data_IF_550091565579
#
_entry.id   IF_550091565579
#
_cell.length_a   1.000
_cell.length_b   1.000
_cell.length_c   1.000
_cell.angle_alpha   90.00
_cell.angle_beta   90.00
_cell.angle_gamma   90.00
#
_symmetry.space_group_name_H-M   'P 1'
#
loop_
_entity.id
_entity.type
_entity.pdbx_description
1 polymer ?
#
# COMPACT_ATOMS: atom_id res chain seq x y z
N UNK A 1 0.66 83.71 31.73
CA UNK A 1 1.38 84.17 32.38
C UNK A 1 1.92 83.37 33.39
N UNK A 2 3.26 82.91 33.03
CA UNK A 2 4.27 82.10 34.18
C UNK A 2 3.50 81.31 35.19
N UNK A 3 3.90 80.24 35.12
CA UNK A 3 5.54 79.05 34.77
C UNK A 3 5.04 77.91 35.31
N UNK A 4 5.93 76.82 34.61
CA UNK A 4 7.09 76.02 35.12
C UNK A 4 6.55 74.48 35.48
N UNK A 5 7.48 73.52 35.68
CA UNK A 5 7.91 72.45 36.18
C UNK A 5 7.06 70.75 35.68
N UNK A 6 7.26 69.97 35.50
CA UNK A 6 8.76 69.48 35.52
C UNK A 6 9.36 68.40 34.62
N UNK A 7 10.38 68.35 33.94
CA UNK A 7 10.96 67.16 33.08
C UNK A 7 11.59 66.27 33.64
N UNK A 8 11.45 65.11 33.73
CA UNK A 8 12.23 64.04 34.22
C UNK A 8 12.77 62.55 32.81
N UNK A 9 13.91 62.84 32.58
CA UNK A 9 14.79 61.87 32.04
C UNK A 9 14.97 60.77 32.83
N UNK A 10 14.84 59.91 31.47
CA UNK A 10 15.01 58.65 31.41
C UNK A 10 16.08 58.20 30.67
N UNK A 11 17.47 57.65 31.00
CA UNK A 11 18.30 57.37 30.09
C UNK A 11 18.56 55.65 31.09
N UNK A 12 19.13 55.33 29.52
CA UNK A 12 19.84 54.02 29.48
C UNK A 12 18.92 53.07 29.41
N UNK A 13 19.37 52.03 28.67
CA UNK A 13 20.83 51.30 28.20
C UNK A 13 20.50 50.45 26.74
N UNK A 14 21.27 51.16 25.80
CA UNK A 14 21.83 50.14 24.28
C UNK A 14 22.37 48.93 25.17
N UNK A 15 21.58 47.59 25.05
CA UNK A 15 22.42 46.23 24.77
C UNK A 15 22.64 45.81 23.45
N UNK A 16 23.63 45.95 23.47
CA UNK A 16 24.45 45.44 22.32
C UNK A 16 24.26 43.83 21.81
N UNK A 17 24.06 43.90 20.87
CA UNK A 17 23.79 42.04 20.05
C UNK A 17 25.14 42.09 19.23
N UNK A 18 25.65 41.03 20.34
CA UNK A 18 26.78 40.49 19.54
C UNK A 18 27.12 39.28 20.97
N UNK A 19 26.73 38.18 20.29
CA UNK A 19 27.49 37.08 21.18
C UNK A 19 27.42 36.23 20.28
N UNK A 20 29.01 35.49 20.34
CA UNK A 20 29.59 34.61 19.20
C UNK A 20 28.77 33.00 19.40
N UNK A 21 27.84 32.70 17.84
CA UNK A 21 28.30 31.07 17.79
C UNK A 21 29.42 31.19 16.79
N UNK A 22 30.73 30.83 17.61
CA UNK A 22 31.69 29.86 16.79
C UNK A 22 31.59 28.35 17.28
N UNK A 23 30.91 28.03 16.29
CA UNK A 23 31.10 26.18 16.50
C UNK A 23 32.45 26.18 15.57
N UNK A 24 33.35 25.84 16.54
CA UNK A 24 34.72 25.75 16.25
C UNK A 24 34.12 23.80 15.63
N UNK A 25 34.19 23.63 14.15
CA UNK A 25 34.36 22.37 13.14
C UNK A 25 35.96 21.79 14.07
N UNK A 26 35.48 21.18 14.88
CA UNK A 26 36.56 20.12 15.54
C UNK A 26 36.61 19.42 13.48
N UNK A 27 37.30 19.56 13.42
CA UNK A 27 37.84 18.46 12.05
C UNK A 27 38.07 17.51 12.36
N UNK A 28 36.79 16.86 12.03
CA UNK A 28 36.87 15.17 12.81
C UNK A 28 37.97 14.36 12.34
N UNK A 29 38.89 14.04 12.64
CA UNK A 29 39.76 13.12 12.59
C UNK A 29 39.03 11.86 11.89
N UNK A 30 39.71 11.74 10.74
CA UNK A 30 38.41 10.03 10.19
C UNK A 30 39.02 9.02 10.57
N UNK A 31 39.87 8.88 11.43
CA UNK A 31 40.23 8.05 12.04
C UNK A 31 39.55 6.88 13.29
N UNK A 32 39.45 5.84 13.63
CA UNK A 32 38.66 4.96 14.58
C UNK A 32 39.55 5.39 15.85
N UNK A 33 38.90 5.51 16.84
CA UNK A 33 40.10 5.96 18.29
C UNK A 33 40.25 4.52 18.32
N UNK A 34 41.34 4.68 19.22
CA UNK A 34 42.31 3.76 19.41
C UNK A 34 41.80 3.10 20.80
N UNK A 35 41.05 4.28 21.62
CA UNK A 35 40.80 3.71 22.88
C UNK A 35 39.49 2.98 23.00
N UNK A 36 38.83 1.87 24.05
CA UNK A 36 37.49 1.53 24.10
C UNK A 36 37.02 2.81 24.68
N UNK A 37 35.21 2.89 24.36
CA UNK A 37 34.74 3.53 24.91
C UNK A 37 33.49 3.25 25.53
N UNK A 38 33.03 3.70 26.20
CA UNK A 38 31.37 3.54 26.87
C UNK A 38 30.63 3.76 26.42
N UNK A 39 29.20 3.10 26.43
CA UNK A 39 28.28 3.58 25.82
C UNK A 39 26.95 2.34 26.59
N UNK A 40 26.02 3.53 27.12
CA UNK A 40 25.53 2.51 28.26
C UNK A 40 26.33 1.95 29.06
N UNK A 41 27.20 2.29 29.87
CA UNK A 41 28.15 1.34 30.88
C UNK A 41 28.64 0.37 30.32
N UNK A 42 28.70 -0.10 28.97
CA UNK A 42 29.22 -1.39 28.69
C UNK A 42 30.56 -0.66 27.41
N UNK A 43 31.68 -1.17 27.74
CA UNK A 43 32.79 -0.85 26.58
C UNK A 43 33.13 -1.45 25.60
N UNK A 44 32.87 -0.71 24.74
CA UNK A 44 32.96 -1.47 22.91
C UNK A 44 34.71 -0.65 22.44
N UNK A 45 35.11 -1.60 21.49
CA UNK A 45 36.04 -1.52 20.57
C UNK A 45 35.76 -0.96 19.13
N UNK A 46 36.13 -0.39 18.37
CA UNK A 46 36.08 -0.26 16.98
C UNK A 46 35.73 -1.78 16.29
N UNK A 47 36.56 -2.90 16.79
CA UNK A 47 36.91 -3.68 16.16
C UNK A 47 35.46 -4.63 16.41
N UNK A 48 35.17 -4.28 18.02
CA UNK A 48 33.52 -4.76 18.52
C UNK A 48 32.48 -4.37 17.37
N UNK A 49 32.39 -3.25 17.31
CA UNK A 49 31.68 -2.53 16.37
C UNK A 49 32.23 -3.05 14.68
N UNK A 50 33.32 -3.45 14.23
CA UNK A 50 33.03 -3.96 12.70
C UNK A 50 32.53 -5.32 12.98
N UNK A 51 32.64 -6.06 13.90
CA UNK A 51 31.96 -7.37 14.33
C UNK A 51 30.18 -7.53 14.29
N UNK A 52 30.03 -6.18 14.04
CA UNK A 52 28.61 -5.78 14.76
C UNK A 52 28.01 -4.13 14.21
N UNK A 53 27.90 -4.35 12.87
CA UNK A 53 27.72 -2.93 12.15
C UNK A 53 26.28 -2.63 12.39
N UNK A 54 25.10 -3.60 13.04
CA UNK A 54 24.40 -2.91 13.57
C UNK A 54 24.11 -1.83 14.91
N UNK A 55 25.33 -1.79 15.51
CA UNK A 55 25.79 -0.26 16.54
C UNK A 55 25.75 0.47 16.13
N UNK A 56 26.42 0.77 14.22
CA UNK A 56 26.40 2.20 14.18
C UNK A 56 25.21 2.86 13.75
N UNK A 57 24.49 2.17 13.75
CA UNK A 57 22.81 2.95 13.66
C UNK A 57 22.11 2.90 15.47
N UNK A 58 22.20 2.32 15.81
CA UNK A 58 21.20 2.42 17.31
C UNK A 58 22.47 3.58 18.08
N UNK A 59 23.78 4.10 18.00
CA UNK A 59 23.96 5.43 18.51
C UNK A 59 24.87 5.92 17.89
N UNK A 60 24.66 7.82 18.20
CA UNK A 60 25.54 8.68 17.26
C UNK A 60 27.21 8.28 17.52
N UNK A 61 27.45 8.00 19.56
CA UNK A 61 29.08 7.97 20.05
C UNK A 61 29.65 6.72 19.09
N UNK A 62 28.72 5.88 18.39
CA UNK A 62 30.10 4.88 17.68
C UNK A 62 29.88 5.11 16.42
N UNK A 63 29.27 6.16 15.76
CA UNK A 63 29.84 7.20 14.29
C UNK A 63 30.88 7.63 14.59
N UNK A 64 30.91 8.75 16.07
CA UNK A 64 31.64 9.31 16.33
C UNK A 64 33.19 9.08 16.47
N UNK A 65 33.38 7.83 16.93
CA UNK A 65 34.39 6.74 17.72
C UNK A 65 34.83 6.18 16.81
N UNK A 66 34.30 5.73 15.98
CA UNK A 66 34.39 4.87 14.99
C UNK A 66 33.72 4.82 13.33
N UNK A 67 34.26 6.17 12.96
CA UNK A 67 33.26 6.62 11.74
C UNK A 67 34.42 6.00 10.38
N UNK A 68 35.23 4.83 10.46
CA UNK A 68 35.54 4.32 9.49
C UNK A 68 34.77 3.11 9.31
N UNK A 69 34.39 2.54 10.55
CA UNK A 69 33.79 1.03 10.31
C UNK A 69 32.11 1.25 10.12
N UNK A 70 31.99 2.29 10.75
CA UNK A 70 30.54 3.35 10.11
C UNK A 70 30.28 3.81 8.98
N UNK A 71 31.33 3.79 8.26
CA UNK A 71 30.80 4.29 6.90
C UNK A 71 30.87 6.03 6.72
N UNK A 72 31.04 6.16 8.17
CA UNK A 72 30.75 8.06 8.35
C UNK A 72 31.86 8.52 7.52
N UNK A 73 32.86 7.90 6.61
CA UNK A 73 34.33 8.70 6.60
C UNK A 73 34.58 7.63 5.20
N UNK A 74 35.53 8.27 4.23
CA UNK A 74 35.84 7.91 3.21
C UNK A 74 37.16 7.47 3.14
N UNK A 75 37.04 5.79 3.30
CA UNK A 75 38.27 5.13 3.56
C UNK A 75 39.30 5.32 2.39
N UNK A 76 40.21 5.63 3.14
CA UNK A 76 41.44 5.64 2.59
C UNK A 76 42.89 5.98 3.38
N UNK A 77 43.99 5.61 2.92
CA UNK A 77 45.00 5.23 3.15
C UNK A 77 45.93 6.70 3.65
N UNK A 78 46.43 6.60 4.81
CA UNK A 78 47.21 7.81 4.60
C UNK A 78 48.31 7.63 4.22
N UNK A 79 48.55 8.96 3.54
CA UNK A 79 49.75 9.52 1.79
C UNK A 79 50.97 9.38 2.93
N UNK A 80 50.77 10.16 4.04
CA UNK A 80 52.02 10.52 5.10
C UNK A 80 53.04 9.21 5.57
N UNK A 81 54.16 9.45 5.79
CA UNK A 81 55.33 8.40 6.59
C UNK A 81 54.08 8.76 8.16
N UNK A 82 54.45 7.51 8.84
CA UNK A 82 54.26 7.76 10.06
C UNK A 82 54.99 6.35 10.92
N UNK A 83 55.69 6.75 12.19
CA UNK A 83 56.53 5.70 13.23
C UNK A 83 55.34 4.14 13.72
N UNK A 84 55.89 3.38 13.09
CA UNK A 84 55.21 2.01 13.68
C UNK A 84 55.87 1.88 15.06
N UNK A 85 55.39 1.47 15.86
CA UNK A 85 55.86 1.12 17.16
C UNK A 85 56.67 -0.22 17.22
N UNK A 86 56.49 -1.12 16.38
CA UNK A 86 57.12 -2.44 16.29
C UNK A 86 58.69 -2.67 14.98
N UNK A 87 57.92 -1.58 13.70
CA UNK A 87 58.87 -1.43 12.68
C UNK A 87 59.22 -0.07 12.05
N UNK A 88 59.75 0.73 13.06
CA UNK A 88 59.95 2.37 12.63
C UNK A 88 59.35 3.14 11.82
N UNK A 89 59.98 3.76 10.88
CA UNK A 89 58.80 4.58 9.69
C UNK A 89 58.72 3.60 8.51
N UNK A 90 57.03 3.52 8.56
CA UNK A 90 55.90 3.15 7.39
C UNK A 90 55.36 3.40 6.16
N UNK A 91 55.04 3.27 5.32
CA UNK A 91 53.92 4.08 4.74
C UNK A 91 53.25 3.02 4.40
N UNK A 92 51.71 3.35 3.82
CA UNK A 92 51.17 2.27 3.32
C UNK A 92 51.19 1.55 2.29
N UNK A 93 51.93 2.27 1.33
CA UNK A 93 52.66 1.42 -0.28
C UNK A 93 53.69 0.53 0.59
N UNK A 94 54.21 -0.04 1.61
CA UNK A 94 54.74 -0.49 2.25
C UNK A 94 54.19 -1.67 2.69
N UNK A 95 53.17 -1.21 3.99
CA UNK A 95 51.96 -2.12 4.53
C UNK A 95 51.22 -2.79 3.39
N UNK A 96 50.67 -2.52 2.12
CA UNK A 96 49.93 -3.00 0.82
C UNK A 96 51.31 -4.17 0.35
N UNK A 97 52.73 -4.24 0.62
CA UNK A 97 53.42 -5.02 -0.16
C UNK A 97 53.25 -6.16 0.72
N UNK A 98 53.10 -5.96 2.13
CA UNK A 98 53.13 -7.60 3.13
C UNK A 98 51.80 -7.27 4.11
N UNK A 99 50.99 -7.42 3.84
CA UNK A 99 49.52 -6.49 4.71
C UNK A 99 49.60 -8.25 5.79
N UNK A 100 49.51 -8.92 5.83
CA UNK A 100 49.85 -9.78 6.75
C UNK A 100 50.62 -10.00 8.05
N UNK A 101 51.78 -9.63 7.47
CA UNK A 101 53.26 -9.09 8.28
C UNK A 101 52.78 -7.65 9.19
N UNK A 102 52.28 -6.77 7.80
CA UNK A 102 52.16 -5.43 8.61
C UNK A 102 51.16 -4.68 9.53
N UNK A 103 49.87 -5.52 8.73
CA UNK A 103 48.29 -5.19 9.68
C UNK A 103 48.08 -5.50 10.68
N UNK A 104 49.36 -6.30 11.13
CA UNK A 104 49.03 -6.95 12.50
C UNK A 104 49.67 -5.81 13.34
N UNK A 105 50.54 -4.91 13.11
CA UNK A 105 50.28 -3.96 13.61
C UNK A 105 49.61 -2.61 13.94
N UNK A 106 49.02 -2.25 14.89
CA UNK A 106 47.80 -1.32 15.02
C UNK A 106 48.04 -0.09 14.66
N UNK A 107 49.58 0.64 14.75
CA UNK A 107 49.47 1.77 13.57
C UNK A 107 49.26 1.78 11.97
N UNK A 108 50.12 0.16 11.68
CA UNK A 108 49.76 0.38 10.38
C UNK A 108 48.27 -0.42 10.11
N UNK A 109 47.61 -1.02 10.89
CA UNK A 109 46.20 -1.00 10.70
C UNK A 109 45.21 0.06 10.35
N UNK A 110 45.56 0.95 11.12
CA UNK A 110 44.55 2.08 11.51
C UNK A 110 45.15 3.78 10.38
N UNK A 111 46.13 3.63 9.87
CA UNK A 111 46.47 4.49 9.21
C UNK A 111 46.32 4.02 7.67
N UNK A 112 46.00 2.55 7.62
CA UNK A 112 46.52 2.00 6.39
C UNK A 112 45.60 1.25 5.75
N UNK A 113 44.25 1.48 6.58
CA UNK A 113 42.69 0.60 6.38
C UNK A 113 42.45 0.13 4.87
N UNK A 114 43.04 0.62 4.01
CA UNK A 114 42.46 -0.26 2.51
C UNK A 114 43.67 -0.99 2.19
N UNK A 115 44.61 -0.83 2.83
CA UNK A 115 45.84 -1.65 2.52
C UNK A 115 45.65 -3.04 3.26
N UNK A 116 45.14 -2.82 4.78
CA UNK A 116 45.13 -3.95 5.80
C UNK A 116 43.60 -4.62 5.27
N UNK A 117 42.83 -4.07 3.93
CA UNK A 117 41.65 -4.73 4.16
C UNK A 117 40.36 -4.43 5.25
N UNK A 118 40.73 -3.50 5.96
CA UNK A 118 39.79 -3.41 7.06
C UNK A 118 38.42 -2.64 6.68
N UNK A 119 38.40 -1.79 5.32
CA UNK A 119 37.61 -1.62 3.96
C UNK A 119 36.59 -2.53 3.01
N UNK A 120 36.68 -3.89 3.95
CA UNK A 120 35.62 -4.54 3.07
C UNK A 120 34.42 -4.91 3.03
N UNK A 121 33.75 -3.70 2.27
CA UNK A 121 32.72 -4.48 1.94
C UNK A 121 32.01 -3.73 0.30
N UNK A 122 32.75 -2.87 0.34
CA UNK A 122 32.88 -2.32 -1.29
C UNK A 122 33.81 -2.25 -1.68
N UNK A 123 34.68 -3.28 -1.85
CA UNK A 123 35.47 -3.64 -3.07
C UNK A 123 36.41 -4.70 -3.00
N UNK A 124 36.01 -5.43 -3.33
CA UNK A 124 36.77 -6.82 -4.03
C UNK A 124 35.74 -7.28 -4.82
N UNK A 125 36.28 -7.08 -6.14
CA UNK A 125 36.70 -7.19 -7.59
C UNK A 125 37.67 -6.84 -8.77
N UNK A 126 39.04 -7.37 -8.91
CA UNK A 126 39.81 -6.69 -10.00
C UNK A 126 38.94 -6.99 -11.40
N UNK A 127 38.09 -6.67 -11.80
CA UNK A 127 38.43 -6.42 -13.22
C UNK A 127 37.29 -7.60 -14.12
N UNK A 128 36.06 -7.51 -14.70
CA UNK A 128 36.33 -7.01 -15.58
C UNK A 128 35.66 -5.06 -15.39
N UNK A 129 35.96 -4.67 -16.10
CA UNK A 129 34.63 -3.18 -16.02
C UNK A 129 33.96 -3.43 -15.47
N UNK A 130 33.23 -3.71 -14.62
CA UNK A 130 31.55 -3.30 -14.40
C UNK A 130 31.69 -2.24 -13.72
N UNK A 131 30.86 -1.04 -14.70
CA UNK A 131 30.00 0.22 -14.32
C UNK A 131 29.64 -0.26 -12.60
N UNK A 132 29.74 1.37 -12.26
CA UNK A 132 29.99 1.21 -10.64
C UNK A 132 28.10 0.59 -10.33
N UNK A 133 28.04 -0.85 -9.32
CA UNK A 133 26.84 -1.59 -9.14
C UNK A 133 25.61 -0.33 -8.84
N UNK A 134 24.85 -0.34 -9.93
CA UNK A 134 23.95 0.96 -10.06
C UNK A 134 22.95 0.63 -9.01
N UNK A 135 22.92 1.41 -7.80
CA UNK A 135 21.77 1.41 -6.34
C UNK A 135 20.96 1.66 -7.06
N UNK A 136 20.20 0.45 -7.14
CA UNK A 136 18.49 0.46 -7.93
C UNK A 136 17.57 1.12 -6.45
N UNK A 137 17.31 2.63 -6.00
CA UNK A 137 16.10 2.45 -5.71
C UNK A 137 14.39 2.83 -6.05
N UNK A 138 13.82 1.91 -5.49
CA UNK A 138 12.44 1.75 -5.66
C UNK A 138 12.03 2.67 -4.66
N UNK A 139 11.06 3.69 -5.02
CA UNK A 139 10.38 4.56 -4.31
C UNK A 139 8.45 4.06 -4.33
N UNK A 140 7.99 3.87 -3.12
CA UNK A 140 6.78 4.36 -3.29
C UNK A 140 5.86 5.37 -2.46
N UNK A 141 5.20 6.28 -2.81
CA UNK A 141 4.58 7.59 -2.07
C UNK A 141 3.33 7.20 -2.52
N UNK A 142 2.61 7.08 -1.46
CA UNK A 142 0.96 7.15 -1.10
C UNK A 142 0.69 8.54 -0.86
N UNK A 143 -0.26 9.22 -1.61
CA UNK A 143 -0.67 10.83 -1.36
C UNK A 143 -2.21 11.43 -0.89
N UNK A 144 -2.31 12.16 -0.40
CA UNK A 144 -3.72 12.66 -0.78
C UNK A 144 -3.61 13.87 -1.50
N UNK A 145 -4.72 14.34 -2.09
CA UNK A 145 -4.88 15.83 -2.40
C UNK A 145 -4.75 17.26 -1.49
N UNK A 146 -4.40 18.71 -2.14
CA UNK A 146 -4.47 19.67 -0.80
C UNK A 146 -5.73 19.68 0.05
N UNK A 147 -5.96 19.84 1.08
CA UNK A 147 -6.85 20.32 1.94
C UNK A 147 -8.17 21.22 1.38
N UNK A 148 -7.44 22.22 0.34
CA UNK A 148 -8.65 23.23 -0.10
C UNK A 148 -9.09 22.66 -1.06
N UNK A 149 -8.83 21.38 -1.94
CA UNK A 149 -9.55 20.22 -2.51
C UNK A 149 -11.07 19.85 -1.89
N UNK A 150 -11.06 19.96 -0.45
CA UNK A 150 -11.55 18.54 0.63
C UNK A 150 -12.81 19.34 0.73
N UNK A 151 -14.05 18.27 0.76
CA UNK A 151 -15.27 18.14 1.79
C UNK A 151 -14.92 18.30 3.13
N UNK A 152 -15.14 18.45 4.01
CA UNK A 152 -15.36 18.06 5.64
C UNK A 152 -15.11 16.65 5.66
N UNK A 153 -14.25 15.89 6.47
CA UNK A 153 -14.05 14.72 6.57
C UNK A 153 -13.18 14.14 6.91
N UNK A 154 -12.86 13.16 7.49
CA UNK A 154 -11.77 12.38 7.85
C UNK A 154 -11.07 10.74 6.99
N UNK A 155 -10.04 10.65 6.30
CA UNK A 155 -9.90 9.62 6.22
C UNK A 155 -8.28 9.33 6.03
N UNK A 156 -8.22 7.70 5.86
CA UNK A 156 -7.09 7.01 6.32
C UNK A 156 -6.61 6.08 5.15
N UNK A 157 -5.55 5.85 4.93
CA UNK A 157 -5.16 4.37 3.69
C UNK A 157 -3.74 4.40 4.25
N UNK A 158 -3.69 3.18 3.69
CA UNK A 158 -2.00 2.34 4.75
C UNK A 158 -1.41 1.93 3.43
N UNK A 159 -0.21 2.20 3.02
CA UNK A 159 0.94 1.71 2.22
C UNK A 159 1.36 0.27 2.59
N UNK A 160 1.83 -0.66 2.25
CA UNK A 160 2.40 -1.68 2.47
C UNK A 160 2.95 -2.18 1.07
N UNK A 161 4.05 -3.22 1.34
CA UNK A 161 4.59 -3.66 0.48
C UNK A 161 5.43 -5.22 1.01
N UNK A 162 5.21 -5.82 -0.31
CA UNK A 162 6.00 -7.38 0.07
C UNK A 162 6.98 -7.89 -1.21
N UNK A 163 7.65 -8.55 -0.72
CA UNK A 163 8.69 -8.67 -1.73
C UNK A 163 9.24 -10.53 -2.30
N UNK A 164 8.80 -10.87 -3.54
CA UNK A 164 8.97 -12.18 -3.71
C UNK A 164 9.77 -13.34 -3.33
N UNK A 165 9.84 -14.04 -2.68
CA UNK A 165 10.75 -15.49 -1.95
C UNK A 165 11.07 -15.19 -0.39
N UNK A 166 10.33 -13.59 -0.10
CA UNK A 166 10.23 -13.44 1.13
C UNK A 166 9.34 -13.54 2.04
N UNK A 167 9.25 -13.83 3.34
CA UNK A 167 8.19 -13.63 4.19
C UNK A 167 8.02 -12.36 4.96
N UNK A 168 8.82 -11.61 4.60
CA UNK A 168 8.48 -9.79 5.66
C UNK A 168 7.70 -9.42 4.46
N UNK A 169 7.21 -8.45 5.90
CA UNK A 169 6.25 -7.24 4.91
C UNK A 169 6.58 -6.00 5.54
N UNK A 170 6.89 -5.36 4.67
CA UNK A 170 6.82 -3.78 4.85
C UNK A 170 6.10 -3.38 4.79
N UNK A 171 5.60 -2.83 6.25
CA UNK A 171 4.06 -1.79 6.38
C UNK A 171 4.42 -1.01 7.54
N UNK A 172 5.66 -0.95 8.10
CA UNK A 172 6.49 -0.71 9.28
C UNK A 172 7.50 -0.66 9.76
N UNK A 173 8.59 0.22 9.59
CA UNK A 173 10.03 -0.14 9.74
C UNK A 173 10.79 -0.37 9.03
N UNK A 174 11.51 -1.11 9.39
CA UNK A 174 13.12 -1.98 8.25
C UNK A 174 12.81 -2.64 7.97
N UNK A 175 12.99 -3.68 6.83
CA UNK A 175 13.18 -5.25 6.42
C UNK A 175 14.53 -5.57 5.96
N UNK A 176 15.04 -7.07 6.31
CA UNK A 176 16.16 -7.02 5.75
C UNK A 176 16.65 -7.10 5.05
N UNK A 177 15.61 -6.97 3.97
CA UNK A 177 15.96 -6.95 2.81
C UNK A 177 15.68 -5.56 1.96
N UNK A 178 15.85 -4.28 2.62
CA UNK A 178 16.21 -2.75 2.59
C UNK A 178 15.22 -2.06 2.50
N UNK A 179 14.11 -2.72 2.77
CA UNK A 179 12.88 -2.01 2.68
C UNK A 179 12.63 -0.58 3.51
N UNK A 180 12.49 0.16 3.81
CA UNK A 180 12.14 1.62 4.61
C UNK A 180 10.81 2.23 4.46
N UNK A 181 10.27 1.91 5.70
CA UNK A 181 8.51 2.47 5.38
C UNK A 181 8.32 3.98 6.87
N UNK A 182 7.85 4.69 5.74
CA UNK A 182 8.21 5.98 6.79
C UNK A 182 6.93 6.80 6.03
N UNK A 183 5.99 7.77 7.24
CA UNK A 183 4.95 8.52 7.32
C UNK A 183 3.85 7.58 7.58
N UNK A 184 2.24 8.62 7.48
CA UNK A 184 1.04 7.94 7.45
C UNK A 184 0.09 9.07 6.66
N UNK A 185 -0.49 8.13 5.44
CA UNK A 185 -1.38 8.70 5.12
C UNK A 185 -3.10 8.98 5.18
N UNK A 186 -2.78 10.45 5.91
CA UNK A 186 -3.90 10.14 6.49
C UNK A 186 -4.91 11.89 6.53
N UNK A 187 -5.66 11.96 6.20
CA UNK A 187 -6.59 13.82 6.34
C UNK A 187 -7.91 13.75 7.14
N UNK A 188 -8.05 14.85 7.61
CA UNK A 188 -8.79 14.96 8.36
C UNK A 188 -9.05 16.76 8.51
N UNK A 189 -10.36 17.23 7.47
CA UNK A 189 -11.00 18.65 7.39
C UNK A 189 -11.70 18.37 8.10
N UNK A 190 -11.98 19.43 9.12
CA UNK A 190 -13.05 19.67 9.91
C UNK A 190 -14.20 20.80 9.26
N UNK A 191 -15.39 20.72 10.05
CA UNK A 191 -16.40 22.26 9.60
C UNK A 191 -15.57 23.39 9.74
N UNK A 192 -14.75 23.94 10.58
CA UNK A 192 -14.20 25.13 10.56
C UNK A 192 -13.30 25.64 9.80
N UNK A 193 -12.59 24.47 8.91
CA UNK A 193 -11.70 24.37 8.49
C UNK A 193 -10.17 24.33 8.78
N UNK A 194 -10.40 24.12 10.10
CA UNK A 194 -9.08 23.37 11.01
C UNK A 194 -9.08 21.94 10.62
N UNK A 195 -7.68 21.29 10.18
CA UNK A 195 -7.90 20.08 9.42
C UNK A 195 -6.10 19.91 9.91
N UNK A 196 -5.79 18.05 10.17
CA UNK A 196 -4.38 17.98 9.82
C UNK A 196 -3.74 17.25 8.96
N UNK A 197 -3.19 17.55 8.71
CA UNK A 197 -2.66 16.76 6.80
C UNK A 197 -1.24 16.10 7.77
N UNK A 198 -1.20 15.15 7.39
CA UNK A 198 -0.58 13.87 7.15
C UNK A 198 -0.59 12.97 5.59
N UNK A 199 -0.05 14.03 4.80
CA UNK A 199 -0.71 14.05 3.08
C UNK A 199 -0.24 12.93 2.76
N UNK A 200 1.26 12.08 3.27
CA UNK A 200 1.74 11.30 2.55
C UNK A 200 2.71 9.75 3.69
N UNK A 201 2.28 8.75 3.16
CA UNK A 201 3.20 8.04 3.35
C UNK A 201 4.23 7.08 2.20
N UNK A 202 5.14 6.75 2.61
CA UNK A 202 6.25 6.23 1.69
C UNK A 202 7.18 5.27 1.91
N UNK A 203 7.34 4.10 1.06
CA UNK A 203 8.17 3.04 0.90
C UNK A 203 9.53 3.55 0.42
N UNK A 204 10.48 3.05 0.79
CA UNK A 204 11.82 3.13 -0.11
C UNK A 204 12.57 1.89 0.17
N UNK A 205 13.09 1.57 -0.96
CA UNK A 205 13.67 -0.19 -1.60
C UNK A 205 15.45 0.30 -1.58
N UNK A 206 16.24 0.20 -0.93
CA UNK A 206 17.50 0.74 -1.67
C UNK A 206 18.10 -0.03 -2.77
N UNK A 207 17.59 -1.23 -2.37
CA UNK A 207 18.13 -2.33 -3.56
C UNK A 207 17.19 -3.37 -4.13
N UNK A 208 16.31 -2.39 -4.94
CA UNK A 208 15.06 -3.10 -5.60
C UNK A 208 15.63 -3.48 -7.41
N UNK A 209 16.78 -3.89 -7.33
CA UNK A 209 17.66 -4.53 -8.58
C UNK A 209 17.36 -6.05 -8.79
N UNK A 210 16.68 -6.47 -9.92
CA UNK A 210 16.10 -8.23 -9.70
C UNK A 210 15.02 -8.34 -8.34
N UNK A 211 14.34 -7.13 -7.77
CA UNK A 211 13.32 -7.52 -7.04
C UNK A 211 11.83 -7.43 -8.00
N UNK A 212 10.77 -8.29 -7.18
CA UNK A 212 9.74 -8.22 -7.69
C UNK A 212 9.05 -7.75 -6.58
N UNK A 213 7.89 -6.72 -6.46
CA UNK A 213 7.53 -6.42 -5.34
C UNK A 213 5.98 -5.98 -5.44
N UNK A 214 5.30 -6.73 -4.55
CA UNK A 214 3.80 -6.49 -4.35
C UNK A 214 3.62 -5.14 -3.15
N UNK A 215 2.49 -3.75 -4.22
CA UNK A 215 2.64 -3.17 -3.39
C UNK A 215 0.97 -2.95 -2.96
N UNK A 216 0.40 -2.55 -1.85
CA UNK A 216 -0.87 -2.82 -1.18
C UNK A 216 -1.08 -1.28 -1.26
N UNK A 217 -2.56 -0.79 -1.37
CA UNK A 217 -3.25 0.10 -0.79
C UNK A 217 -4.23 -0.05 -0.35
N UNK A 218 -5.02 -0.03 1.25
CA UNK A 218 -5.88 -0.26 1.85
C UNK A 218 -6.40 0.90 2.46
N UNK A 219 -7.98 1.13 1.95
CA UNK A 219 -8.54 2.07 3.28
C UNK A 219 -8.10 1.73 4.69
N UNK A 220 -8.01 2.37 5.33
CA UNK A 220 -8.46 1.89 7.25
C UNK A 220 -9.35 2.73 7.35
N UNK A 221 -9.57 3.92 7.13
CA UNK A 221 -11.17 4.21 8.11
C UNK A 221 -11.50 5.43 6.89
N UNK A 222 -12.91 5.90 6.78
CA UNK A 222 -13.69 6.63 6.59
C UNK A 222 -14.49 7.22 6.80
N UNK A 223 -15.27 8.49 6.98
CA UNK A 223 -16.20 9.22 7.67
C UNK A 223 -16.35 10.48 6.10
N UNK A 224 -17.63 10.25 5.76
CA UNK A 224 -18.10 11.21 4.45
C UNK A 224 -17.61 10.96 3.49
N UNK A 225 -17.48 11.65 2.18
CA UNK A 225 -17.35 11.49 0.84
C UNK A 225 -15.68 11.36 0.86
N UNK A 226 -14.37 10.36 0.73
CA UNK A 226 -13.68 10.40 0.99
C UNK A 226 -12.52 10.83 -0.28
N UNK A 227 -11.58 11.61 -0.16
CA UNK A 227 -10.94 11.84 -1.68
C UNK A 227 -10.17 10.80 -1.76
N UNK A 228 -10.21 10.19 -3.38
CA UNK A 228 -9.02 9.90 -3.66
C UNK A 228 -8.01 9.69 -3.21
N UNK A 229 -6.80 8.97 -3.02
CA UNK A 229 -5.76 8.86 -2.94
C UNK A 229 -4.75 8.20 -4.06
N UNK A 230 -3.16 8.99 -4.24
CA UNK A 230 -2.45 8.66 -5.15
C UNK A 230 -1.30 7.78 -4.94
N UNK A 231 -1.30 6.66 -5.00
CA UNK A 231 -0.03 5.75 -5.12
C UNK A 231 0.90 6.13 -6.57
N UNK A 232 2.16 6.66 -6.23
CA UNK A 232 3.27 7.22 -7.27
C UNK A 232 4.68 6.29 -6.87
N UNK A 233 4.94 5.49 -8.34
CA UNK A 233 6.20 4.34 -7.97
C UNK A 233 6.97 4.96 -8.91
N UNK A 234 8.51 5.33 -8.87
CA UNK A 234 9.52 5.49 -8.71
C UNK A 234 10.85 5.05 -8.67
N UNK A 235 11.47 4.95 -9.81
CA UNK A 235 12.64 4.29 -10.15
C UNK A 235 14.30 5.13 -9.81
N UNK A 236 14.81 5.29 -9.10
CA UNK A 236 15.81 6.51 -8.86
C UNK A 236 15.63 7.81 -8.74
N UNK A 237 14.36 8.09 -8.05
CA UNK A 237 13.40 9.12 -7.61
C UNK A 237 13.11 9.92 -9.06
N UNK A 238 12.83 9.15 -10.18
CA UNK A 238 11.87 9.46 -11.77
C UNK A 238 10.34 8.46 -11.44
N UNK A 239 9.63 9.21 -11.46
CA UNK A 239 8.17 8.38 -11.64
C UNK A 239 7.81 7.55 -12.69
N UNK A 240 7.81 6.58 -12.34
CA UNK A 240 7.51 5.57 -13.69
C UNK A 240 6.01 5.31 -13.95
N UNK A 241 4.96 5.04 -12.95
CA UNK A 241 3.71 5.27 -12.52
C UNK A 241 3.17 5.57 -11.88
N UNK A 242 1.90 6.32 -11.91
CA UNK A 242 1.14 6.89 -10.56
C UNK A 242 -0.23 5.89 -10.61
N UNK A 243 -1.44 6.01 -9.96
CA UNK A 243 -2.14 4.87 -10.04
C UNK A 243 -2.79 5.64 -8.99
N UNK A 244 -4.61 5.66 -8.75
CA UNK A 244 -5.78 6.67 -8.16
C UNK A 244 -6.37 5.62 -7.65
N UNK A 245 -6.38 5.44 -6.23
CA UNK A 245 -7.30 4.77 -5.66
C UNK A 245 -8.57 5.60 -4.77
N UNK A 246 -9.74 5.25 -5.72
CA UNK A 246 -11.30 6.09 -5.48
C UNK A 246 -11.25 5.54 -3.65
N UNK A 247 -11.91 6.54 -3.30
CA UNK A 247 -12.27 5.89 -1.72
C UNK A 247 -13.95 5.25 -1.93
N UNK A 248 -14.34 5.47 -3.09
CA UNK A 248 -16.05 4.57 -3.33
C UNK A 248 -15.38 3.11 -3.64
N UNK A 249 -14.12 2.51 -3.78
CA UNK A 249 -12.89 1.30 -4.23
C UNK A 249 -12.83 0.64 -2.92
N UNK A 250 -14.13 -0.12 -2.64
CA UNK A 250 -14.12 -0.75 -1.04
C UNK A 250 -12.53 -1.80 -1.40
N UNK A 251 -12.09 -2.15 -2.24
CA UNK A 251 -10.93 -3.09 -2.65
C UNK A 251 -9.91 -2.26 -2.79
N UNK A 252 -8.72 -3.16 -1.78
CA UNK A 252 -7.52 -2.71 -2.08
C UNK A 252 -6.61 -2.38 -3.59
N UNK A 253 -6.03 -1.40 -3.55
CA UNK A 253 -5.22 -1.12 -5.03
C UNK A 253 -4.04 -1.84 -4.82
N UNK A 254 -3.94 -2.98 -5.46
CA UNK A 254 -2.24 -3.82 -5.43
C UNK A 254 -1.48 -3.48 -7.41
N UNK A 255 -0.34 -3.36 -6.75
CA UNK A 255 0.65 -3.12 -7.86
C UNK A 255 1.74 -4.03 -7.57
N UNK A 256 2.11 -4.45 -8.92
CA UNK A 256 2.96 -5.08 -9.25
C UNK A 256 4.51 -4.19 -9.68
N UNK A 257 5.53 -4.24 -8.86
CA UNK A 257 6.97 -3.51 -9.72
C UNK A 257 7.74 -4.79 -9.86
N UNK A 258 8.38 -5.20 -11.13
CA UNK A 258 9.27 -5.81 -11.01
C UNK A 258 10.55 -5.07 -11.87
N UNK A 259 11.88 -4.89 -10.96
CA UNK A 259 12.59 -4.72 -11.77
C UNK A 259 13.95 -5.34 -12.09
N UNK A 260 14.56 -5.03 -13.19
CA UNK A 260 15.90 -5.59 -13.76
C UNK A 260 17.10 -4.85 -12.70
N UNK A 261 18.49 -5.90 -13.49
CA UNK A 261 19.75 -5.70 -12.84
C UNK A 261 20.26 -4.15 -12.79
N UNK A 262 19.56 -3.38 -13.94
CA UNK A 262 19.81 -1.95 -14.40
C UNK A 262 18.51 -0.96 -13.81
N UNK A 263 17.91 -1.48 -13.17
CA UNK A 263 16.71 -0.44 -12.20
C UNK A 263 15.54 -0.26 -13.37
N UNK A 264 15.74 -0.90 -14.51
CA UNK A 264 14.14 -0.98 -15.81
C UNK A 264 13.11 -1.82 -14.93
N UNK A 265 12.14 -0.76 -14.07
CA UNK A 265 11.31 -1.31 -13.65
C UNK A 265 9.69 -1.50 -14.85
N UNK A 266 9.28 -2.60 -14.30
CA UNK A 266 7.80 -2.56 -15.07
C UNK A 266 7.02 -2.31 -14.00
N UNK A 267 6.02 -1.57 -14.38
CA UNK A 267 4.90 -1.30 -13.06
C UNK A 267 3.39 -2.25 -13.82
N UNK A 268 2.90 -2.37 -13.06
CA UNK A 268 1.55 -3.40 -13.54
C UNK A 268 0.26 -3.03 -12.44
N UNK A 269 -0.40 -2.06 -12.42
CA UNK A 269 -1.73 -2.56 -11.65
C UNK A 269 -1.82 -3.90 -11.67
N UNK A 270 -1.93 -4.89 -10.13
CA UNK A 270 -2.38 -6.29 -10.18
C UNK A 270 -3.91 -5.84 -9.93
N UNK A 271 -4.94 -5.47 -10.91
CA UNK A 271 -6.09 -5.42 -11.33
C UNK A 271 -6.81 -6.32 -10.39
N UNK A 272 -7.49 -6.76 -9.67
CA UNK A 272 -8.23 -7.93 -9.01
C UNK A 272 -8.89 -7.99 -9.81
N UNK A 273 -9.15 -9.35 -10.16
CA UNK A 273 -10.19 -9.87 -11.11
C UNK A 273 -11.63 -9.78 -10.27
N UNK A 274 -11.77 -8.72 -10.44
CA UNK A 274 -12.63 -8.11 -9.55
C UNK A 274 -14.79 -8.48 -10.11
N UNK A 275 -14.85 -9.91 -9.92
CA UNK A 275 -16.46 -10.17 -9.96
C UNK A 275 -17.24 -9.18 -9.42
N UNK A 276 -18.25 -8.53 -9.70
CA UNK A 276 -19.45 -8.32 -9.08
C UNK A 276 -20.93 -8.59 -9.59
N UNK A 277 -21.92 -9.11 -8.79
CA UNK A 277 -22.95 -9.31 -9.75
C UNK A 277 -24.20 -8.51 -8.87
N UNK A 278 -24.89 -7.66 -9.03
CA UNK A 278 -25.75 -7.19 -8.25
C UNK A 278 -27.10 -7.20 -9.29
N UNK A 279 -28.36 -7.69 -8.40
CA UNK A 279 -29.44 -8.06 -8.56
C UNK A 279 -30.34 -6.71 -8.24
N UNK A 280 -31.43 -6.50 -8.96
CA UNK A 280 -32.09 -5.12 -8.66
C UNK A 280 -33.53 -4.73 -9.43
N UNK A 281 -34.46 -4.46 -8.66
CA UNK A 281 -35.41 -3.82 -9.39
C UNK A 281 -35.59 -2.51 -9.96
N UNK A 282 -35.37 -2.04 -11.39
CA UNK A 282 -35.28 -1.35 -11.77
C UNK A 282 -36.94 -0.80 -12.26
N UNK A 283 -37.47 0.61 -12.49
CA UNK A 283 -38.16 1.09 -12.46
C UNK A 283 -39.97 0.58 -12.24
N UNK A 284 -39.68 0.15 -10.93
CA UNK A 284 -40.88 -0.22 -10.07
C UNK A 284 -42.01 0.62 -10.49
N UNK A 285 -42.97 0.36 -11.39
CA UNK A 285 -44.20 1.26 -12.04
C UNK A 285 -45.47 0.25 -11.30
N UNK A 286 -45.29 -0.57 -11.07
CA UNK A 286 -46.24 -1.45 -11.01
C UNK A 286 -46.67 -1.97 -9.49
N UNK A 287 -47.58 -2.12 -9.20
CA UNK A 287 -48.15 -2.51 -7.71
C UNK A 287 -47.74 -4.10 -7.42
N UNK A 288 -47.16 -4.26 -6.44
CA UNK A 288 -47.01 -5.81 -6.46
C UNK A 288 -45.67 -6.23 -4.99
N UNK A 289 -45.59 -7.13 -5.28
CA UNK A 289 -44.60 -7.73 -4.28
C UNK A 289 -43.55 -8.83 -4.72
N UNK A 290 -42.06 -8.59 -5.12
CA UNK A 290 -41.28 -9.76 -5.96
C UNK A 290 -40.20 -9.86 -5.00
N UNK A 291 -39.75 -11.19 -5.03
CA UNK A 291 -38.54 -11.21 -4.33
C UNK A 291 -37.63 -12.45 -5.40
N UNK A 292 -36.59 -12.37 -5.54
CA UNK A 292 -35.34 -12.90 -6.26
C UNK A 292 -34.26 -13.57 -4.74
N UNK A 293 -33.65 -14.03 -5.23
CA UNK A 293 -32.45 -14.41 -4.30
C UNK A 293 -31.00 -14.98 -5.80
N UNK A 294 -29.98 -14.15 -5.04
CA UNK A 294 -28.92 -14.63 -6.30
C UNK A 294 -27.71 -15.60 -5.81
N UNK A 295 -27.11 -16.62 -6.06
CA UNK A 295 -26.09 -17.12 -5.52
C UNK A 295 -25.35 -17.18 -6.21
N UNK A 296 -23.96 -17.60 -5.73
CA UNK A 296 -22.71 -17.94 -6.73
C UNK A 296 -21.78 -19.24 -6.53
N UNK A 297 -21.65 -20.25 -7.52
CA UNK A 297 -20.65 -20.79 -7.42
C UNK A 297 -19.97 -20.93 -8.38
N UNK A 298 -18.30 -21.11 -7.64
CA UNK A 298 -17.45 -21.59 -8.81
C UNK A 298 -17.01 -22.98 -8.84
N UNK A 299 -16.48 -23.09 -10.37
CA UNK A 299 -16.22 -24.18 -10.99
C UNK A 299 -15.13 -25.12 -9.83
N UNK A 300 -15.52 -26.17 -9.89
CA UNK A 300 -14.74 -27.53 -8.90
C UNK A 300 -14.85 -26.83 -7.32
N UNK A 301 -15.61 -25.66 -6.78
CA UNK A 301 -15.56 -25.63 -5.57
C UNK A 301 -16.75 -26.08 -5.57
N UNK A 302 -16.71 -26.43 -3.54
CA UNK A 302 -17.98 -27.19 -3.24
C UNK A 302 -19.32 -25.94 -2.52
N UNK A 303 -18.52 -24.84 -1.95
CA UNK A 303 -18.80 -23.83 -1.37
C UNK A 303 -19.99 -23.06 -2.39
N UNK A 304 -21.15 -22.65 -1.90
CA UNK A 304 -22.37 -22.08 -2.57
C UNK A 304 -22.21 -20.55 -1.88
N UNK A 305 -21.80 -19.36 -2.49
CA UNK A 305 -22.16 -17.94 -2.03
C UNK A 305 -23.23 -17.39 -2.10
N UNK A 306 -24.45 -17.46 -0.93
CA UNK A 306 -25.79 -17.19 -1.45
C UNK A 306 -26.06 -16.64 -0.12
N UNK A 307 -27.50 -16.10 0.06
CA UNK A 307 -27.56 -15.39 1.68
C UNK A 307 -27.67 -15.98 2.61
N UNK A 308 -27.24 -17.03 2.88
CA UNK A 308 -26.92 -18.27 4.25
C UNK A 308 -25.06 -18.18 4.38
N UNK A 309 -24.69 -18.02 3.27
CA UNK A 309 -22.99 -17.49 4.07
C UNK A 309 -22.48 -16.35 4.78
N UNK A 310 -22.35 -17.32 5.85
CA UNK A 310 -22.06 -16.11 6.78
C UNK A 310 -20.78 -16.27 6.90
N UNK A 311 -20.07 -14.11 5.90
CA UNK A 311 -19.11 -14.04 5.80
C UNK A 311 -18.27 -14.52 4.10
N UNK A 312 -17.04 -14.54 4.15
CA UNK A 312 -16.29 -14.85 2.84
C UNK A 312 -16.07 -16.28 2.62
N UNK A 313 -16.60 -16.60 1.44
CA UNK A 313 -15.87 -18.62 1.17
C UNK A 313 -14.56 -18.41 1.26
N UNK A 314 -14.14 -19.76 0.76
CA UNK A 314 -12.75 -19.76 0.40
C UNK A 314 -11.51 -19.69 -0.65
N UNK A 315 -12.81 -18.89 -1.87
CA UNK A 315 -12.59 -18.66 -2.86
C UNK A 315 -12.80 -16.91 -3.14
N UNK A 316 -12.97 -16.53 -2.05
CA UNK A 316 -13.22 -14.79 -2.22
C UNK A 316 -14.62 -14.19 -2.67
N UNK A 317 -15.62 -14.93 -2.32
CA UNK A 317 -16.93 -14.72 -2.31
C UNK A 317 -17.73 -14.03 -1.35
N UNK A 318 -18.21 -12.92 -1.12
CA UNK A 318 -19.31 -12.36 -0.37
C UNK A 318 -20.80 -12.53 -0.69
N UNK A 319 -21.23 -12.21 0.27
CA UNK A 319 -23.15 -12.10 -0.38
C UNK A 319 -23.42 -11.03 0.30
N UNK A 320 -24.52 -9.97 0.36
CA UNK A 320 -24.73 -8.67 0.61
C UNK A 320 -26.22 -8.64 0.45
N UNK A 321 -27.01 -8.27 1.06
CA UNK A 321 -28.62 -7.83 1.01
C UNK A 321 -29.44 -8.99 0.83
N UNK A 322 -30.64 -8.44 -0.13
CA UNK A 322 -31.98 -9.63 -0.06
C UNK A 322 -32.68 -8.30 -1.11
N UNK A 323 -32.77 -9.41 -2.19
CA UNK A 323 -33.47 -8.60 -4.12
C UNK A 323 -34.66 -8.66 -3.83
N UNK A 324 -35.56 -7.88 -3.05
CA UNK A 324 -37.01 -7.45 -2.58
C UNK A 324 -37.55 -6.25 -2.92
N UNK A 325 -38.81 -6.15 -3.42
CA UNK A 325 -39.76 -5.10 -4.02
C UNK A 325 -41.28 -5.46 -3.17
N UNK A 326 -41.52 -4.39 -2.51
CA UNK A 326 -42.86 -3.91 -2.49
C UNK A 326 -43.60 -2.54 -2.67
N UNK A 327 -43.87 -2.65 -3.75
CA UNK A 327 -44.76 -1.45 -4.22
C UNK A 327 -46.12 -1.53 -3.78
N UNK A 328 -47.11 -1.37 -2.30
CA UNK A 328 -48.46 -1.38 -2.33
C UNK A 328 -48.96 -0.06 -2.94
N UNK A 329 -50.07 -0.43 -3.80
CA UNK A 329 -50.88 0.92 -3.76
C UNK A 329 -51.56 1.89 -3.28
N UNK A 330 -51.41 1.43 -1.73
CA UNK A 330 -51.94 2.07 -0.66
C UNK A 330 -50.77 2.91 0.09
N UNK A 331 -50.62 4.15 0.08
CA UNK A 331 -49.21 4.80 0.69
C UNK A 331 -48.94 4.74 1.55
N UNK A 332 -49.79 4.31 2.82
CA UNK A 332 -50.01 3.82 3.96
C UNK A 332 -49.16 2.90 4.11
N UNK A 333 -48.69 1.68 3.52
CA UNK A 333 -47.76 1.03 3.67
C UNK A 333 -46.48 1.38 3.34
N UNK A 334 -45.34 0.75 3.67
CA UNK A 334 -43.96 1.18 3.66
C UNK A 334 -43.96 0.32 2.35
N UNK A 335 -43.30 1.09 1.51
CA UNK A 335 -42.84 0.52 0.25
C UNK A 335 -41.09 0.28 0.56
N UNK A 336 -40.62 -0.43 -0.36
CA UNK A 336 -39.45 -0.84 -0.24
C UNK A 336 -39.12 -1.67 -1.45
N UNK A 337 -37.84 -1.29 -1.71
CA UNK A 337 -36.87 -1.88 -3.11
C UNK A 337 -35.86 -1.90 -2.94
N UNK A 338 -34.60 -2.98 -2.01
CA UNK A 338 -33.86 -4.02 -2.17
C UNK A 338 -33.08 -4.16 -3.04
N UNK A 339 -31.79 -4.29 -3.39
CA UNK A 339 -30.96 -5.09 -4.31
C UNK A 339 -30.36 -6.14 -3.34
N UNK A 340 -29.52 -7.01 -3.80
CA UNK A 340 -28.84 -8.35 -3.75
C UNK A 340 -27.36 -7.81 -4.53
N UNK A 341 -26.18 -8.58 -3.74
CA UNK A 341 -25.09 -8.11 -4.35
C UNK A 341 -24.23 -9.28 -4.08
N UNK A 342 -23.49 -10.16 -5.15
CA UNK A 342 -22.69 -11.52 -4.73
C UNK A 342 -21.38 -10.45 -5.10
N UNK A 343 -19.86 -10.64 -4.42
CA UNK A 343 -18.90 -9.90 -4.76
C UNK A 343 -17.74 -11.19 -4.84
N UNK A 344 -17.26 -11.01 -6.05
CA UNK A 344 -16.07 -12.41 -5.90
C UNK A 344 -14.06 -11.56 -5.69
N UNK A 345 -13.94 -11.26 -4.68
CA UNK A 345 -12.49 -10.97 -5.29
C UNK A 345 -11.15 -11.66 -5.38
N UNK A 346 -11.32 -12.35 -6.67
CA UNK A 346 -10.57 -13.30 -7.75
C UNK A 346 -11.37 -14.01 -8.44
N UNK A 347 -11.59 -13.52 -9.57
CA UNK A 347 -11.83 -14.42 -10.39
C UNK A 347 -10.95 -15.21 -11.57
N UNK A 348 -9.63 -14.78 -11.42
CA UNK A 348 -8.88 -15.35 -12.12
C UNK A 348 -9.03 -17.01 -12.80
N UNK A 349 -8.80 -17.05 -14.20
CA UNK A 349 -8.36 -18.14 -14.43
C UNK A 349 -10.14 -19.44 -14.28
N UNK A 350 -11.27 -18.29 -13.91
CA UNK A 350 -12.71 -18.99 -12.80
C UNK A 350 -13.31 -19.25 -13.84
N UNK A 351 -14.42 -20.11 -13.37
CA UNK A 351 -15.74 -20.01 -14.32
C UNK A 351 -16.43 -19.91 -13.19
N UNK A 352 -17.03 -18.95 -12.88
CA UNK A 352 -18.09 -18.85 -11.52
C UNK A 352 -19.78 -18.68 -12.52
N UNK A 353 -20.73 -19.47 -11.50
CA UNK A 353 -22.25 -19.64 -12.05
C UNK A 353 -23.05 -18.76 -10.99
N UNK A 354 -23.58 -17.35 -11.60
CA UNK A 354 -24.33 -17.08 -10.92
C UNK A 354 -26.10 -17.90 -11.07
N UNK A 355 -26.22 -18.09 -10.12
CA UNK A 355 -27.92 -18.05 -10.15
C UNK A 355 -29.39 -17.68 -9.71
N UNK A 356 -29.88 -17.35 -10.68
CA UNK A 356 -30.71 -16.31 -10.08
C UNK A 356 -32.26 -17.32 -10.27
N UNK A 357 -33.21 -17.01 -8.51
CA UNK A 357 -34.47 -17.62 -8.73
C UNK A 357 -35.49 -16.79 -7.38
N UNK A 358 -36.38 -16.83 -8.70
CA UNK A 358 -38.01 -16.32 -8.17
C UNK A 358 -38.17 -17.02 -7.15
N UNK A 359 -38.90 -16.23 -5.92
CA UNK A 359 -39.15 -16.93 -4.60
C UNK A 359 -40.68 -16.68 -4.58
N UNK A 360 -41.22 -17.17 -5.45
CA UNK A 360 -42.76 -17.33 -5.28
C UNK A 360 -43.52 -16.95 -4.01
N UNK A 361 -44.17 -16.38 -4.04
CA UNK A 361 -45.12 -15.83 -2.41
C UNK A 361 -46.81 -15.83 -3.08
N UNK A 362 -47.43 -15.98 -1.66
CA UNK A 362 -48.96 -15.29 -1.72
C UNK A 362 -49.29 -13.95 -1.91
N UNK A 363 -48.29 -13.51 -1.37
CA UNK A 363 -47.97 -11.70 -1.53
C UNK A 363 -48.51 -11.01 -3.35
N UNK A 364 -47.71 -11.93 -4.14
CA UNK A 364 -47.78 -11.59 -5.63
C UNK A 364 -49.01 -11.63 -5.89
N UNK A 365 -50.27 -12.91 -5.05
CA UNK A 365 -51.50 -12.99 -6.29
C UNK A 365 -52.91 -11.48 -5.63
N UNK A 366 -51.86 -10.48 -4.83
CA UNK A 366 -52.63 -9.15 -4.47
C UNK A 366 -52.81 -8.40 -5.60
N UNK A 367 -51.81 -8.53 -6.56
CA UNK A 367 -52.24 -7.29 -7.68
C UNK A 367 -52.13 -8.01 -9.11
N UNK A 368 -52.83 -7.25 -9.98
CA UNK A 368 -53.46 -7.94 -11.22
C UNK A 368 -51.77 -7.63 -12.02
N UNK A 369 -51.41 -6.34 -11.77
CA UNK A 369 -50.09 -6.57 -12.81
C UNK A 369 -48.85 -6.83 -11.66
N UNK A 370 -48.77 -7.65 -10.78
CA UNK A 370 -47.36 -8.19 -9.82
C UNK A 370 -46.49 -8.55 -10.95
N UNK A 371 -47.18 -9.72 -11.76
CA UNK A 371 -46.13 -10.03 -12.75
C UNK A 371 -44.85 -9.34 -13.80
N UNK A 372 -45.47 -7.97 -13.57
CA UNK A 372 -44.67 -7.13 -14.55
C UNK A 372 -43.15 -6.68 -14.31
N UNK A 373 -43.56 -6.67 -12.46
CA UNK A 373 -42.27 -6.10 -12.08
C UNK A 373 -41.04 -6.99 -12.59
N UNK A 374 -39.89 -6.66 -13.06
CA UNK A 374 -38.94 -7.33 -13.43
C UNK A 374 -37.89 -6.79 -12.77
N UNK A 375 -36.90 -7.65 -12.38
CA UNK A 375 -35.47 -6.96 -11.60
C UNK A 375 -34.57 -7.73 -13.10
N UNK A 376 -33.17 -7.30 -12.62
CA UNK A 376 -32.60 -7.68 -13.67
C UNK A 376 -30.94 -8.10 -12.75
N UNK A 377 -30.22 -8.73 -13.02
CA UNK A 377 -28.49 -8.95 -12.85
C UNK A 377 -27.83 -8.43 -13.36
N UNK A 378 -26.89 -7.26 -12.82
CA UNK A 378 -26.36 -6.89 -13.75
C UNK A 378 -24.48 -7.20 -13.26
N UNK A 379 -24.32 -7.97 -14.35
CA UNK A 379 -22.31 -8.42 -13.96
C UNK A 379 -21.35 -7.45 -14.64
N UNK A 380 -20.65 -6.66 -13.84
CA UNK A 380 -19.33 -6.37 -13.50
C UNK A 380 -18.20 -7.24 -13.23
N UNK A 381 -16.76 -6.72 -14.00
CA UNK A 381 -15.50 -7.20 -13.78
C UNK A 381 -14.67 -6.01 -14.17
N UNK A 382 -14.09 -5.76 -12.87
CA UNK A 382 -13.26 -4.49 -12.53
C UNK A 382 -13.96 -3.13 -12.72
N UNK A 383 -15.03 -3.49 -12.05
CA UNK A 383 -16.12 -1.87 -12.02
C UNK A 383 -16.72 -1.66 -13.93
N UNK A 384 -15.93 -2.68 -14.75
CA UNK A 384 -16.69 -2.43 -16.35
C UNK A 384 -17.96 -3.38 -16.45
N UNK A 385 -19.13 -3.13 -16.41
CA UNK A 385 -20.17 -3.56 -16.65
C UNK A 385 -20.11 -4.67 -17.93
N UNK A 386 -20.32 -5.86 -17.89
CA UNK A 386 -20.14 -7.13 -18.91
C UNK A 386 -21.93 -7.44 -19.35
N UNK A 387 -22.49 -7.41 -18.60
CA UNK A 387 -24.17 -6.96 -18.75
C UNK A 387 -24.87 -6.79 -18.19
N UNK A 388 -26.42 -7.06 -18.74
CA UNK A 388 -27.61 -6.99 -17.67
C UNK A 388 -28.57 -8.50 -18.63
N UNK A 389 -28.87 -9.22 -17.13
CA UNK A 389 -29.81 -10.50 -17.74
C UNK A 389 -30.82 -10.73 -16.55
N UNK A 390 -32.17 -10.48 -17.16
CA UNK A 390 -33.53 -10.80 -16.11
C UNK A 390 -33.87 -11.83 -16.34
N UNK A 391 -35.12 -12.28 -16.02
CA UNK A 391 -35.96 -13.65 -16.16
C UNK A 391 -36.49 -13.53 -17.95
N UNK A 392 -36.59 -14.72 -18.64
CA UNK A 392 -37.45 -14.72 -19.27
C UNK A 392 -38.82 -13.64 -19.89
N UNK A 393 -38.45 -12.96 -20.81
CA UNK A 393 -40.25 -12.43 -20.61
C UNK A 393 -41.04 -12.99 -20.41
N UNK A 394 -41.85 -13.00 -19.53
CA UNK A 394 -43.18 -13.12 -18.59
C UNK A 394 -43.97 -12.10 -18.50
N UNK A 395 -43.99 -10.86 -19.25
CA UNK A 395 -44.35 -10.04 -19.06
C UNK A 395 -46.43 -9.96 -19.35
N UNK A 396 -46.93 -11.03 -19.88
CA UNK A 396 -48.13 -11.61 -19.93
C UNK A 396 -48.25 -13.06 -18.83
N UNK A 397 -47.81 -13.28 -18.92
CA UNK A 397 -47.48 -14.79 -17.92
C UNK A 397 -48.00 -14.56 -16.28
N UNK A 398 -48.64 -14.67 -15.61
CA UNK A 398 -48.85 -14.48 -14.40
C UNK A 398 -48.04 -15.56 -13.55
N UNK A 399 -47.39 -14.92 -12.43
CA UNK A 399 -46.46 -16.09 -11.24
C UNK A 399 -47.68 -16.93 -10.86
N UNK A 400 -48.97 -16.67 -10.74
CA UNK A 400 -50.00 -17.72 -10.34
C UNK A 400 -51.13 -17.82 -11.04
N UNK A 401 -51.34 -19.10 -11.11
CA UNK A 401 -52.80 -19.58 -11.87
C UNK A 401 -54.13 -18.83 -10.79
N UNK A 402 -54.99 -19.29 -11.55
CA UNK A 402 -56.55 -18.13 -11.00
C UNK A 402 -57.03 -19.23 -9.41
N UNK A 403 -56.37 -20.30 -9.64
CA UNK A 403 -56.66 -21.35 -8.35
C UNK A 403 -55.68 -20.89 -6.96
N UNK A 404 -54.12 -19.76 -7.18
CA UNK A 404 -53.13 -19.68 -6.46
C UNK A 404 -52.43 -20.17 -6.60
N UNK A 405 -52.60 -21.87 -7.24
CA UNK A 405 -51.27 -22.63 -7.20
C UNK A 405 -50.10 -21.70 -8.38
N UNK A 406 -48.67 -21.82 -8.39
CA UNK A 406 -47.59 -21.30 -8.62
C UNK A 406 -47.86 -21.64 -10.45
N UNK A 407 -47.89 -20.74 -11.45
CA UNK A 407 -48.01 -20.87 -12.70
C UNK A 407 -46.31 -21.49 -13.06
N UNK A 408 -46.74 -22.76 -13.76
CA UNK A 408 -45.65 -23.74 -14.25
C UNK A 408 -44.91 -23.15 -15.75
N UNK A 409 -45.79 -22.09 -16.74
CA UNK A 409 -45.20 -21.41 -17.57
C UNK A 409 -44.40 -20.09 -17.16
N UNK A 410 -44.44 -19.34 -16.04
CA UNK A 410 -43.67 -18.44 -15.14
C UNK A 410 -41.88 -18.95 -15.00
N UNK A 411 -41.13 -18.39 -16.06
CA UNK A 411 -39.77 -19.04 -16.01
C UNK A 411 -39.16 -18.07 -14.90
N UNK A 412 -38.75 -18.21 -13.86
CA UNK A 412 -38.45 -17.38 -12.71
C UNK A 412 -37.26 -17.93 -12.66
N UNK A 413 -36.34 -18.67 -13.35
CA UNK A 413 -35.18 -19.13 -13.29
C UNK A 413 -34.24 -18.77 -14.69
N UNK A 414 -32.90 -18.62 -14.22
CA UNK A 414 -32.23 -18.52 -15.06
C UNK A 414 -30.10 -18.02 -14.18
N UNK A 415 -29.59 -18.73 -15.00
CA UNK A 415 -27.75 -19.10 -14.68
C UNK A 415 -27.18 -17.94 -15.62
N UNK A 416 -26.07 -16.94 -15.16
CA UNK A 416 -25.02 -16.20 -15.54
C UNK A 416 -24.06 -17.13 -15.23
N UNK A 417 -23.70 -17.54 -17.04
CA UNK A 417 -21.84 -18.17 -16.56
C UNK A 417 -20.76 -17.13 -16.78
N UNK A 418 -19.95 -17.21 -15.91
CA UNK A 418 -18.74 -15.43 -16.26
C UNK A 418 -17.54 -16.80 -16.44
N UNK A 419 -17.24 -16.65 -17.33
CA UNK A 419 -15.69 -17.32 -17.75
C UNK A 419 -14.66 -16.56 -17.60
N UNK A 420 -13.35 -16.24 -17.06
CA UNK A 420 -12.54 -15.31 -16.70
C UNK A 420 -11.01 -15.98 -17.36
N UNK A 421 -10.16 -15.82 -17.94
CA UNK A 421 -9.24 -16.12 -18.08
C UNK A 421 -7.80 -15.83 -16.96
N UNK A 422 -6.59 -16.07 -17.32
CA UNK A 422 -5.68 -15.73 -16.59
C UNK A 422 -4.92 -14.34 -16.27
N UNK A 423 -5.68 -13.54 -17.48
CA UNK A 423 -5.47 -12.03 -17.63
C UNK A 423 -6.45 -11.38 -17.42
N UNK A 424 -7.79 -11.36 -16.68
CA UNK A 424 -8.99 -11.17 -16.25
C UNK A 424 -9.78 -10.79 -17.58
N UNK A 425 -9.46 -11.63 -18.88
CA UNK A 425 -10.23 -11.67 -20.13
C UNK A 425 -11.70 -12.18 -19.52
N UNK A 426 -12.93 -11.65 -18.83
CA UNK A 426 -14.01 -12.24 -18.88
C UNK A 426 -15.20 -12.48 -19.78
N UNK A 427 -15.41 -13.57 -20.00
CA UNK A 427 -16.50 -14.20 -21.39
C UNK A 427 -18.18 -14.08 -20.48
N UNK A 428 -19.07 -13.73 -20.98
CA UNK A 428 -20.57 -13.63 -20.08
C UNK A 428 -21.26 -14.81 -21.33
N UNK A 429 -22.38 -15.38 -20.60
CA UNK A 429 -22.90 -16.05 -21.25
C UNK A 429 -24.35 -16.20 -20.37
N UNK A 430 -25.81 -16.21 -21.51
CA UNK A 430 -26.68 -16.96 -20.20
C UNK A 430 -27.31 -17.53 -20.92
N UNK A 431 -27.80 -18.38 -19.68
CA UNK A 431 -28.84 -20.28 -19.96
C UNK A 431 -30.48 -20.10 -18.86
N UNK A 432 -31.16 -20.29 -19.57
CA UNK A 432 -32.47 -20.27 -18.82
C UNK A 432 -32.57 -21.85 -17.96
N UNK A 433 -32.69 -22.25 -17.08
CA UNK A 433 -32.97 -23.12 -16.65
C UNK A 433 -34.32 -23.31 -16.48
N UNK A 434 -34.36 -24.81 -16.97
CA UNK A 434 -35.54 -25.20 -17.14
C UNK A 434 -36.69 -25.95 -15.83
#
# INVERSE_FOLDING_TARGET
>A
MIISKKITTLALLFLSSQDLLTSAQEETECYNKRARFKVNGVKYSCQEVQNNQALCYQHKKFKNKCPLVCGSCECKDDVNKFNSVIKGTLTCKRVAKRPEKRCSDTDARWRCPLSCGMCGYASMTIAPTVSPQQVCIVDAELSFPSLDELAVGSHSASLSTSKSGSSEVCNAGITSWGCLHQGDAAILKTSDGSGNVRSSESIQIINGGNGIFEFKVQHVDSDGTPPPATLSIASNSKTIAAFTHDASDEKDLKIKTSCDAFCNCVVERIDTCSLQAEFRYEDVSDNGYHRDDVSATMANQFEVCDQSTLGETSWGCTHLGNAAVWNPQNTDYYNYNHGETVDVTNAYGSTIYLDVVHHFSDLEKYYDRDHRIQGALFVSVNGQTLGEYSHPKNGQIDTHLNDGSINPDYKGKFRVTVTCDDSCVCDVSKYNIV
#
